data_IF_351123965366
#
_entry.id   IF_351123965366
#
_cell.length_a   1.000
_cell.length_b   1.000
_cell.length_c   1.000
_cell.angle_alpha   90.00
_cell.angle_beta   90.00
_cell.angle_gamma   90.00
#
_symmetry.space_group_name_H-M   'P 1'
#
loop_
_entity.id
_entity.type
_entity.pdbx_description
1 polymer ?
#
# COMPACT_ATOMS: atom_id res chain seq x y z
N UNK A 1 -34.64 -0.87 12.61
CA UNK A 1 -33.41 -1.45 12.04
C UNK A 1 -32.63 -0.72 10.99
N UNK A 2 -31.78 0.16 12.41
CA UNK A 2 -30.78 0.73 11.70
C UNK A 2 -29.86 1.15 12.75
N UNK A 3 -28.60 1.65 13.06
CA UNK A 3 -27.56 2.29 13.79
C UNK A 3 -26.90 1.11 14.81
N UNK A 4 -26.02 0.39 14.66
CA UNK A 4 -24.71 0.93 15.21
C UNK A 4 -23.18 -0.04 14.88
N UNK A 5 -22.02 0.56 14.67
CA UNK A 5 -21.12 0.40 14.67
C UNK A 5 -20.24 1.08 15.02
N UNK A 6 -19.75 1.23 16.38
CA UNK A 6 -18.74 2.31 16.96
C UNK A 6 -17.10 1.34 16.17
N UNK A 7 -17.03 1.90 15.48
CA UNK A 7 -15.60 2.22 14.98
C UNK A 7 -14.13 2.73 15.15
N UNK A 8 -14.02 1.95 16.57
CA UNK A 8 -13.21 3.04 17.06
C UNK A 8 -11.33 2.80 16.63
N UNK A 9 -11.42 3.18 15.25
CA UNK A 9 -10.15 3.49 14.74
C UNK A 9 -9.55 4.71 14.50
N UNK A 10 -8.49 5.05 15.12
CA UNK A 10 -7.51 5.82 14.81
C UNK A 10 -7.74 6.37 13.67
N UNK A 11 -8.08 7.80 13.06
CA UNK A 11 -7.87 7.96 12.45
C UNK A 11 -6.26 8.96 12.57
N UNK A 12 -5.36 8.13 11.71
CA UNK A 12 -4.04 9.16 11.94
C UNK A 12 -4.15 10.22 10.88
N UNK A 13 -3.58 11.24 11.39
CA UNK A 13 -3.29 12.41 11.04
C UNK A 13 -2.50 11.94 9.34
N UNK A 14 -2.74 12.13 8.27
CA UNK A 14 -2.28 12.00 6.81
C UNK A 14 -0.99 13.19 6.59
N UNK A 15 0.14 12.91 6.94
CA UNK A 15 0.94 13.76 7.21
C UNK A 15 1.81 13.96 5.65
N UNK A 16 0.98 13.57 4.60
CA UNK A 16 1.28 13.61 3.00
C UNK A 16 0.11 14.80 2.68
N UNK A 17 -0.79 15.27 3.51
CA UNK A 17 -1.52 15.63 2.88
C UNK A 17 -1.27 17.48 2.62
N UNK A 18 -0.10 18.19 3.92
CA UNK A 18 0.74 19.08 4.02
C UNK A 18 1.93 19.36 3.42
N UNK A 19 2.28 18.46 2.60
CA UNK A 19 3.78 17.85 2.18
C UNK A 19 4.06 18.57 0.73
N UNK A 20 4.11 19.04 -0.17
CA UNK A 20 4.24 19.81 -1.41
C UNK A 20 5.97 18.53 -1.75
N UNK A 21 5.32 17.53 -2.20
CA UNK A 21 6.41 16.90 -3.15
C UNK A 21 7.09 17.20 -4.60
N UNK A 22 8.59 17.74 -4.11
CA UNK A 22 8.96 18.92 -5.69
C UNK A 22 9.58 18.12 -6.12
N UNK A 23 10.14 16.57 -5.84
CA UNK A 23 11.25 15.88 -6.37
C UNK A 23 11.17 14.13 -6.24
N UNK A 24 11.53 13.24 -7.42
CA UNK A 24 11.42 11.99 -7.18
C UNK A 24 11.87 11.60 -5.24
N UNK A 25 11.77 10.54 -4.74
CA UNK A 25 12.57 9.61 -3.90
C UNK A 25 11.78 10.81 -2.62
N UNK A 26 10.99 11.72 -2.38
CA UNK A 26 10.35 12.10 -1.30
C UNK A 26 9.09 11.66 -0.94
N UNK A 27 8.63 10.58 -1.31
CA UNK A 27 7.27 10.16 -0.91
C UNK A 27 6.73 8.88 -2.00
N UNK A 28 6.65 7.49 -0.84
CA UNK A 28 6.16 6.43 -2.12
C UNK A 28 4.97 6.45 -1.51
N UNK A 29 3.92 5.86 -2.35
CA UNK A 29 2.50 5.67 -2.34
C UNK A 29 2.67 3.63 -2.46
N UNK A 30 2.31 3.26 -1.27
CA UNK A 30 2.17 2.13 -1.33
C UNK A 30 0.33 1.68 -2.22
N UNK A 31 0.35 0.50 -2.86
CA UNK A 31 -1.40 -0.08 -3.41
C UNK A 31 -0.98 -1.27 -3.50
N UNK A 32 -2.16 -1.92 -2.93
CA UNK A 32 -2.44 -3.67 -2.59
C UNK A 32 -3.65 -3.59 -3.74
N UNK A 33 -3.28 -4.54 -4.75
CA UNK A 33 -4.43 -4.64 -6.04
C UNK A 33 -4.27 -6.60 -6.07
N UNK A 34 -5.57 -6.89 -5.68
CA UNK A 34 -5.97 -8.13 -5.88
C UNK A 34 -6.18 -9.13 -7.17
N UNK A 35 -5.11 -10.07 -7.52
CA UNK A 35 -5.44 -10.42 -8.92
C UNK A 35 -5.80 -11.63 -9.23
N UNK A 36 -5.67 -12.58 -8.18
CA UNK A 36 -5.90 -13.74 -8.01
C UNK A 36 -7.52 -14.44 -8.42
N UNK A 37 -7.49 -15.68 -8.04
CA UNK A 37 -9.12 -16.32 -7.99
C UNK A 37 -9.16 -17.24 -7.25
N UNK A 38 -10.73 -17.45 -7.05
CA UNK A 38 -10.76 -18.14 -5.49
C UNK A 38 -10.29 -19.71 -5.17
N UNK A 39 -9.40 -20.24 -6.36
CA UNK A 39 -8.87 -21.64 -5.95
C UNK A 39 -7.38 -21.27 -6.07
N UNK A 40 -6.93 -19.66 -6.57
CA UNK A 40 -5.72 -19.44 -5.94
C UNK A 40 -5.28 -17.87 -6.60
N UNK A 41 -5.33 -17.35 -4.82
CA UNK A 41 -5.68 -15.97 -4.56
C UNK A 41 -4.15 -15.23 -4.98
N UNK A 42 -4.37 -13.87 -5.06
CA UNK A 42 -3.16 -13.62 -5.52
C UNK A 42 -3.19 -12.22 -5.55
N UNK A 43 -2.19 -11.31 -5.00
CA UNK A 43 -2.16 -10.26 -4.20
C UNK A 43 -1.20 -9.49 -4.39
N UNK A 44 -0.98 -8.14 -5.37
CA UNK A 44 0.22 -7.47 -6.32
C UNK A 44 0.04 -6.41 -5.25
N UNK A 45 1.48 -6.31 -4.33
CA UNK A 45 1.67 -4.78 -3.71
C UNK A 45 2.68 -4.20 -4.81
N UNK A 46 2.79 -2.52 -4.60
CA UNK A 46 2.97 -1.69 -6.14
C UNK A 46 3.80 -0.75 -4.82
N UNK A 47 5.00 -0.40 -5.26
CA UNK A 47 5.65 0.76 -4.25
C UNK A 47 5.95 2.20 -5.34
N UNK A 48 5.07 3.06 -5.76
CA UNK A 48 5.09 3.69 -6.48
C UNK A 48 5.65 5.20 -6.10
N UNK A 49 6.97 5.76 -6.52
CA UNK A 49 7.63 6.92 -6.68
C UNK A 49 6.29 8.25 -6.47
N UNK A 50 5.70 8.94 -5.81
CA UNK A 50 4.61 10.09 -5.96
C UNK A 50 4.77 10.82 -6.88
N UNK A 51 5.93 11.49 -6.80
CA UNK A 51 6.55 12.94 -8.10
C UNK A 51 6.51 12.08 -9.22
N UNK A 52 7.63 11.15 -9.70
CA UNK A 52 7.41 10.82 -11.10
C UNK A 52 6.90 9.63 -11.20
N UNK A 53 5.68 9.14 -10.84
CA UNK A 53 4.64 7.93 -10.83
C UNK A 53 5.54 7.03 -11.29
N UNK A 54 7.36 6.51 -10.82
CA UNK A 54 7.64 5.59 -11.48
C UNK A 54 7.47 4.55 -10.30
N UNK A 55 7.28 2.92 -11.13
CA UNK A 55 7.08 2.22 -10.14
C UNK A 55 8.24 1.67 -9.26
N UNK A 56 8.81 1.79 -7.85
CA UNK A 56 9.89 1.64 -7.21
C UNK A 56 10.13 0.20 -6.70
N UNK A 57 9.18 -0.29 -6.36
CA UNK A 57 9.03 -1.84 -6.42
C UNK A 57 7.64 -2.69 -6.12
N UNK A 58 7.83 -3.76 -6.17
CA UNK A 58 6.99 -4.69 -6.50
C UNK A 58 6.77 -5.80 -5.97
N UNK A 59 6.01 -6.56 -5.41
CA UNK A 59 5.84 -7.78 -4.98
C UNK A 59 4.42 -8.10 -5.31
N UNK A 60 4.17 -9.60 -5.76
CA UNK A 60 3.51 -10.82 -6.12
C UNK A 60 3.56 -11.69 -4.50
N UNK A 61 2.15 -12.26 -3.76
CA UNK A 61 1.80 -12.99 -3.12
C UNK A 61 0.83 -14.12 -3.14
N UNK A 62 1.43 -14.95 -3.61
CA UNK A 62 0.09 -16.45 -3.70
C UNK A 62 -0.79 -16.31 -2.34
N UNK A 63 -0.87 -15.95 -1.31
CA UNK A 63 -1.30 -15.53 -0.10
C UNK A 63 -1.38 -14.45 0.81
N UNK A 64 -2.32 -14.12 1.63
CA UNK A 64 -2.88 -12.90 2.07
C UNK A 64 -1.70 -12.89 3.45
N UNK A 65 -0.66 -13.42 3.14
CA UNK A 65 0.45 -12.71 4.10
C UNK A 65 1.12 -11.34 4.13
N UNK A 66 0.77 -11.19 5.20
CA UNK A 66 1.05 -9.03 5.63
C UNK A 66 2.80 -9.08 5.15
N UNK A 67 3.28 -10.26 5.05
CA UNK A 67 5.18 -10.17 4.97
C UNK A 67 5.57 -9.57 4.27
N UNK A 68 4.54 -8.83 3.35
CA UNK A 68 4.69 -8.48 1.64
C UNK A 68 5.46 -7.64 1.47
N UNK A 69 4.99 -6.19 2.31
CA UNK A 69 5.85 -4.74 2.52
C UNK A 69 7.08 -4.89 2.96
N UNK A 70 7.43 -5.68 3.98
CA UNK A 70 8.75 -5.67 4.72
C UNK A 70 9.70 -6.52 3.78
N UNK A 71 9.47 -6.96 2.76
CA UNK A 71 10.24 -7.64 2.06
C UNK A 71 10.58 -6.67 0.73
N UNK A 72 9.91 -5.79 0.49
CA UNK A 72 9.56 -5.02 -0.32
C UNK A 72 10.58 -3.82 -0.23
N UNK A 73 10.97 -3.25 0.66
CA UNK A 73 11.56 -2.61 1.76
C UNK A 73 13.27 -3.04 2.11
N UNK A 74 13.21 -3.87 1.83
CA UNK A 74 14.93 -4.75 2.76
C UNK A 74 15.63 -5.00 1.54
N UNK A 75 15.34 -4.96 -0.49
CA UNK A 75 16.12 -5.22 -1.26
C UNK A 75 16.89 -3.84 -1.08
N UNK A 76 17.90 -3.38 -0.34
CA UNK A 76 18.73 -2.25 -0.49
C UNK A 76 20.14 -2.77 -0.55
#
# INVERSE_FOLDING_TARGET
MTTNSHHRFKKYKNLVLDYEITKPNQAWVADITYIGNRKNPGYLSLITDAYSKKIVGYYIADNLNTESSLIALKRH
#
